data_IF_450518123994
#
_entry.id   IF_450518123994
#
_cell.length_a   1.000
_cell.length_b   1.000
_cell.length_c   1.000
_cell.angle_alpha   90.00
_cell.angle_beta   90.00
_cell.angle_gamma   90.00
#
_symmetry.space_group_name_H-M   'P 1'
#
loop_
_entity.id
_entity.type
_entity.pdbx_description
1 polymer ?
#
# COMPACT_ATOMS: atom_id res chain seq x y z
N UNK A 1 11.52 3.32 -7.26
CA UNK A 1 12.11 2.62 -7.81
C UNK A 1 11.68 1.16 -8.12
N UNK A 2 11.74 0.89 -9.02
CA UNK A 2 11.02 -1.19 -9.49
C UNK A 2 11.90 -1.89 -9.30
N UNK A 3 11.72 -3.21 -9.12
CA UNK A 3 13.09 -4.22 -9.01
C UNK A 3 12.97 -4.82 -10.44
N UNK A 4 14.11 -5.13 -11.24
CA UNK A 4 13.78 -5.72 -12.43
C UNK A 4 12.98 -6.87 -12.52
N UNK A 5 12.79 -7.90 -11.55
CA UNK A 5 11.41 -8.48 -11.67
C UNK A 5 9.72 -8.04 -11.89
N UNK A 6 9.85 -6.85 -11.28
CA UNK A 6 8.59 -6.45 -10.84
C UNK A 6 8.44 -4.99 -12.49
N UNK A 7 9.55 -4.50 -13.10
CA UNK A 7 9.56 -4.29 -14.02
C UNK A 7 9.31 -5.23 -15.42
N UNK A 8 9.97 -6.20 -15.22
CA UNK A 8 9.16 -7.26 -16.15
C UNK A 8 7.86 -7.85 -16.04
N UNK A 9 7.53 -7.81 -14.93
CA UNK A 9 6.03 -8.26 -14.81
C UNK A 9 4.97 -7.36 -15.04
N UNK A 10 5.48 -6.23 -15.31
CA UNK A 10 5.35 -4.35 -15.47
C UNK A 10 4.68 -4.18 -17.27
N UNK A 11 6.08 -5.11 -18.05
CA UNK A 11 5.84 -4.53 -19.19
C UNK A 11 6.27 -5.55 -20.45
N UNK A 12 5.91 -7.23 -19.77
CA UNK A 12 5.81 -8.09 -20.49
C UNK A 12 4.52 -8.43 -21.20
N UNK A 13 3.45 -8.27 -20.53
CA UNK A 13 2.30 -8.19 -20.50
C UNK A 13 2.02 -7.56 -22.32
N UNK A 14 1.73 -8.27 -23.22
CA UNK A 14 1.63 -8.05 -24.53
C UNK A 14 0.02 -8.04 -24.52
N UNK A 15 -0.93 -6.96 -24.35
CA UNK A 15 -2.14 -6.32 -24.18
C UNK A 15 -2.44 -5.50 -24.77
N UNK A 16 -3.25 -5.18 -26.04
CA UNK A 16 -3.71 -4.01 -26.45
C UNK A 16 -4.30 -2.42 -25.95
N UNK A 17 -4.92 -3.12 -24.68
CA UNK A 17 -5.32 -2.20 -23.26
C UNK A 17 -4.16 -1.29 -22.21
N UNK A 18 -2.94 -1.99 -22.19
CA UNK A 18 -2.17 -1.90 -21.52
C UNK A 18 -1.26 -0.74 -21.73
N UNK A 19 -0.59 0.17 -21.55
CA UNK A 19 0.25 1.33 -21.78
C UNK A 19 0.82 1.13 -20.60
N UNK A 20 2.41 1.80 -20.80
CA UNK A 20 3.34 1.29 -19.53
C UNK A 20 4.14 2.44 -20.04
N UNK A 21 4.37 3.45 -18.95
CA UNK A 21 4.63 5.17 -19.02
C UNK A 21 5.85 4.56 -17.87
N UNK A 22 7.11 5.11 -18.67
CA UNK A 22 8.52 5.05 -17.24
C UNK A 22 9.06 6.09 -17.39
N UNK A 23 8.43 7.01 -16.11
CA UNK A 23 8.90 8.27 -15.65
C UNK A 23 10.51 8.26 -14.86
N UNK A 24 10.90 9.10 -15.14
CA UNK A 24 12.58 9.43 -14.95
C UNK A 24 12.39 10.33 -13.81
N UNK A 25 12.27 9.77 -12.33
CA UNK A 25 11.70 10.08 -10.71
C UNK A 25 11.78 9.23 -10.34
N UNK A 26 11.13 9.72 -8.62
CA UNK A 26 10.59 9.18 -7.72
C UNK A 26 9.37 8.24 -7.88
N UNK A 27 9.10 7.66 -6.78
CA UNK A 27 7.35 7.23 -6.83
C UNK A 27 6.53 9.11 -6.63
N UNK A 28 6.98 9.56 -5.58
CA UNK A 28 6.09 10.94 -5.33
C UNK A 28 5.83 11.96 -6.63
N UNK A 29 6.87 12.13 -7.39
CA UNK A 29 6.66 12.53 -8.53
C UNK A 29 5.33 12.36 -10.03
N UNK A 30 5.69 10.63 -9.72
CA UNK A 30 4.83 10.03 -10.27
C UNK A 30 3.91 9.93 -9.56
N UNK A 31 3.29 10.07 -8.52
CA UNK A 31 1.69 10.39 -7.83
C UNK A 31 1.47 11.61 -8.38
N UNK A 32 2.46 12.98 -8.40
CA UNK A 32 2.11 13.84 -8.72
C UNK A 32 1.76 14.33 -10.01
N UNK A 33 2.24 13.72 -10.71
CA UNK A 33 2.05 13.40 -12.38
C UNK A 33 0.59 13.17 -12.59
N UNK A 34 0.18 11.82 -12.05
CA UNK A 34 -1.48 10.91 -12.19
C UNK A 34 -2.33 12.49 -11.59
N UNK A 35 -1.79 12.85 -10.01
CA UNK A 35 -2.70 13.85 -9.60
C UNK A 35 -3.32 15.00 -10.42
N UNK A 36 -1.88 15.54 -11.41
CA UNK A 36 -2.34 16.81 -12.22
C UNK A 36 -3.07 16.17 -13.14
N UNK A 37 -2.88 14.95 -13.89
CA UNK A 37 -3.96 14.24 -15.42
C UNK A 37 -5.26 13.92 -14.34
N UNK A 38 -5.60 14.07 -13.42
CA UNK A 38 -7.17 13.55 -12.66
C UNK A 38 -7.79 14.76 -12.58
N UNK A 39 -6.95 16.21 -12.15
CA UNK A 39 -7.81 17.64 -11.72
C UNK A 39 -7.95 17.88 -13.53
N UNK A 40 -7.46 17.88 -14.30
CA UNK A 40 -7.26 18.47 -16.04
C UNK A 40 -8.89 17.68 -16.33
N UNK A 41 -9.03 16.35 -16.59
CA UNK A 41 -10.10 15.44 -17.31
C UNK A 41 -10.59 15.50 -16.23
N UNK A 42 -11.31 16.10 -15.14
CA UNK A 42 -11.89 16.03 -14.11
C UNK A 42 -13.61 16.32 -14.62
N UNK A 43 -13.69 17.48 -15.57
CA UNK A 43 -14.46 17.63 -15.92
C UNK A 43 -14.95 17.17 -17.10
N UNK A 44 -14.19 16.11 -18.17
CA UNK A 44 -14.19 15.59 -19.43
C UNK A 44 -15.20 14.85 -19.09
N UNK A 45 -16.61 14.52 -19.64
CA UNK A 45 -17.65 13.60 -19.96
C UNK A 45 -17.53 12.25 -20.38
N UNK A 46 -16.10 12.58 -21.40
CA UNK A 46 -16.16 11.53 -22.44
C UNK A 46 -14.77 10.60 -21.82
N UNK A 47 -14.20 10.80 -20.55
CA UNK A 47 -13.24 10.21 -20.47
C UNK A 47 -13.54 9.62 -18.59
N UNK A 48 -14.04 8.24 -18.50
CA UNK A 48 -13.35 7.82 -16.84
C UNK A 48 -12.41 7.49 -16.92
N UNK A 49 -11.81 8.00 -15.78
CA UNK A 49 -10.52 7.91 -15.06
C UNK A 49 -10.51 7.16 -13.60
N UNK A 50 -9.92 6.16 -13.22
CA UNK A 50 -9.90 4.96 -12.08
C UNK A 50 -8.58 4.92 -11.77
N UNK A 51 -8.33 5.22 -10.55
CA UNK A 51 -6.52 5.15 -9.85
C UNK A 51 -7.23 3.96 -8.92
N UNK A 52 -5.76 2.91 -9.33
CA UNK A 52 -6.03 1.60 -8.41
C UNK A 52 -4.86 2.20 -7.23
N UNK A 53 -4.51 3.23 -6.90
CA UNK A 53 -3.68 3.22 -5.66
C UNK A 53 -4.67 3.48 -4.29
N UNK A 54 -3.52 3.37 -3.61
CA UNK A 54 -3.75 2.92 -1.95
C UNK A 54 -4.80 3.98 -1.38
N UNK A 55 -5.51 5.01 -1.97
CA UNK A 55 -6.40 5.62 -1.66
C UNK A 55 -7.92 4.62 -1.74
N UNK A 56 -7.76 3.98 -2.58
CA UNK A 56 -9.00 3.09 -2.96
C UNK A 56 -9.54 2.24 -1.71
N UNK A 57 -10.53 2.36 -1.24
CA UNK A 57 -11.75 1.73 -0.02
C UNK A 57 -11.26 0.24 -0.27
N UNK A 58 -11.94 0.67 -1.60
CA UNK A 58 -12.11 -1.08 -1.95
C UNK A 58 -11.02 -2.18 -2.04
N UNK A 59 -9.72 -1.75 -1.99
CA UNK A 59 -7.98 -2.77 -1.61
C UNK A 59 -8.15 -2.95 -0.08
N UNK A 60 -8.60 -2.16 0.58
CA UNK A 60 -8.85 -2.42 2.43
C UNK A 60 -9.52 -3.33 2.45
N UNK A 61 -10.55 -3.25 1.71
CA UNK A 61 -12.17 -4.27 2.02
C UNK A 61 -11.62 -5.72 1.48
N UNK A 62 -10.77 -5.63 -0.02
CA UNK A 62 -10.33 -6.64 -0.33
C UNK A 62 -9.58 -7.59 0.27
N UNK A 63 -8.77 -6.39 0.86
CA UNK A 63 -7.65 -7.20 1.95
C UNK A 63 -8.21 -8.30 3.36
N UNK A 64 -8.88 -6.87 4.02
CA UNK A 64 -9.60 -7.35 5.02
C UNK A 64 -10.11 -9.40 4.71
N UNK A 65 -10.51 -9.48 3.70
CA UNK A 65 -11.21 -10.80 3.69
C UNK A 65 -10.13 -12.28 3.99
N UNK A 66 -8.61 -11.99 3.74
CA UNK A 66 -7.90 -13.10 4.20
C UNK A 66 -7.66 -12.79 5.42
N UNK A 67 -7.67 -12.03 6.23
CA UNK A 67 -7.24 -11.57 7.53
C UNK A 67 -8.64 -12.02 7.79
N UNK A 68 -9.78 -12.06 7.88
CA UNK A 68 -10.97 -12.80 8.59
C UNK A 68 -11.03 -14.36 8.42
N UNK A 69 -11.02 -14.73 7.20
CA UNK A 69 -10.43 -16.38 6.73
C UNK A 69 -9.54 -17.01 7.70
N UNK A 70 -8.19 -15.97 7.31
CA UNK A 70 -6.85 -16.79 8.49
C UNK A 70 -7.25 -16.95 10.03
N UNK A 71 -7.64 -15.97 10.54
CA UNK A 71 -8.44 -15.66 11.76
C UNK A 71 -9.44 -16.73 12.31
N UNK A 72 -10.40 -16.90 11.60
CA UNK A 72 -11.46 -18.47 11.72
C UNK A 72 -10.36 -19.40 11.71
N UNK A 73 -9.76 -19.91 10.63
CA UNK A 73 -9.73 -20.94 10.51
C UNK A 73 -8.23 -21.49 11.40
N UNK A 74 -7.88 -20.55 11.83
CA UNK A 74 -6.34 -21.02 12.76
C UNK A 74 -6.42 -20.30 13.72
N UNK A 75 -7.88 -20.16 14.85
CA UNK A 75 -7.70 -19.28 15.88
C UNK A 75 -7.71 -20.21 16.90
N UNK A 76 -8.42 -21.37 16.85
CA UNK A 76 -8.44 -22.82 17.69
C UNK A 76 -8.86 -22.48 19.31
N UNK A 77 -10.25 -21.17 19.01
CA UNK A 77 -10.65 -20.26 19.93
C UNK A 77 -9.59 -19.41 20.85
N UNK A 78 -8.41 -19.08 20.09
CA UNK A 78 -7.60 -18.30 20.50
C UNK A 78 -7.44 -17.33 19.75
N UNK A 79 -7.02 -15.90 19.98
CA UNK A 79 -7.16 -14.81 18.96
C UNK A 79 -5.67 -14.78 18.05
N UNK A 80 -5.46 -14.36 16.82
CA UNK A 80 -3.93 -14.50 16.21
C UNK A 80 -3.32 -13.54 15.77
N UNK A 81 -2.15 -13.24 15.88
CA UNK A 81 -1.75 -12.01 15.98
C UNK A 81 -0.87 -12.08 14.48
N UNK A 82 -0.20 -10.63 14.26
CA UNK A 82 -0.65 -10.59 13.23
C UNK A 82 0.97 -9.90 12.46
N UNK A 83 1.91 -9.92 12.05
CA UNK A 83 3.09 -9.08 11.26
C UNK A 83 3.21 -8.91 10.15
N UNK A 84 2.72 -7.58 10.13
CA UNK A 84 2.97 -7.31 8.64
C UNK A 84 4.06 -5.98 8.04
N UNK A 85 4.70 -6.65 6.95
CA UNK A 85 5.56 -5.65 5.97
C UNK A 85 4.46 -4.26 5.70
N UNK A 86 5.15 -3.37 6.35
CA UNK A 86 3.92 -1.72 6.13
C UNK A 86 4.92 -0.80 5.44
N UNK A 87 4.65 -0.25 4.26
CA UNK A 87 4.74 0.81 3.52
C UNK A 87 3.56 1.95 3.74
N UNK A 88 2.51 1.81 3.07
CA UNK A 88 1.56 3.22 2.79
C UNK A 88 0.20 2.51 4.03
N UNK A 89 0.29 1.40 5.09
CA UNK A 89 -0.18 1.28 5.77
C UNK A 89 -1.20 0.36 5.85
N UNK A 90 -2.36 0.68 4.51
CA UNK A 90 -3.47 -0.20 4.14
C UNK A 90 -3.54 -1.49 4.44
N UNK A 91 -2.46 -2.33 4.40
CA UNK A 91 -2.62 -3.48 4.89
C UNK A 91 -2.51 -3.67 6.40
N UNK A 92 -2.41 -3.21 7.04
CA UNK A 92 -2.23 -3.22 8.67
C UNK A 92 -3.58 -2.67 9.18
N UNK A 93 -3.96 -1.45 8.22
CA UNK A 93 -5.58 -1.15 8.65
C UNK A 93 -6.61 -2.05 8.07
N UNK A 94 -6.31 -3.06 7.48
CA UNK A 94 -7.68 -3.89 6.66
C UNK A 94 -7.02 -5.70 8.05
N UNK A 95 -6.54 -5.67 8.32
CA UNK A 95 -5.97 -6.46 9.80
C UNK A 95 -7.00 -5.72 10.74
N UNK A 96 -6.58 -4.26 10.97
CA UNK A 96 -7.04 -3.60 12.10
C UNK A 96 -8.94 -3.93 11.97
N UNK A 97 -9.25 -3.14 10.86
CA UNK A 97 -10.48 -3.64 10.86
C UNK A 97 -11.24 -4.67 10.78
N UNK A 98 -10.29 -5.56 10.47
CA UNK A 98 -11.01 -7.11 10.73
C UNK A 98 -11.48 -7.42 12.02
N UNK A 99 -9.99 -6.80 13.00
CA UNK A 99 -10.35 -6.86 14.14
C UNK A 99 -11.25 -6.47 14.86
N UNK A 100 -11.58 -5.18 14.62
CA UNK A 100 -13.03 -3.90 14.97
C UNK A 100 -14.44 -4.44 14.33
N UNK A 101 -14.22 -5.32 13.35
CA UNK A 101 -15.47 -6.31 13.10
C UNK A 101 -15.81 -7.31 14.07
N UNK A 102 -14.80 -7.90 14.88
CA UNK A 102 -15.04 -9.23 15.26
C UNK A 102 -14.66 -10.45 15.04
N UNK A 103 -13.51 -10.34 14.20
CA UNK A 103 -12.75 -11.70 14.29
C UNK A 103 -11.67 -11.79 15.05
N UNK A 104 -11.50 -13.12 15.18
CA UNK A 104 -10.22 -12.97 16.47
C UNK A 104 -8.97 -12.90 16.38
N UNK A 105 -8.68 -11.93 16.34
CA UNK A 105 -7.78 -11.23 15.71
C UNK A 105 -6.96 -10.55 16.94
N UNK A 106 -5.84 -10.73 17.65
CA UNK A 106 -4.16 -10.41 18.81
C UNK A 106 -4.04 -8.95 18.54
N UNK A 107 -2.85 -8.67 18.47
CA UNK A 107 -1.84 -7.92 18.12
C UNK A 107 -1.10 -7.64 16.90
N UNK A 108 -1.82 -6.17 16.30
CA UNK A 108 -1.10 -6.54 14.78
C UNK A 108 -0.12 -5.41 14.78
N UNK A 109 1.07 -5.36 14.52
CA UNK A 109 2.22 -5.34 14.19
C UNK A 109 3.10 -4.81 12.80
N UNK A 110 2.62 -3.92 12.84
CA UNK A 110 3.17 -2.91 11.35
C UNK A 110 4.73 -3.62 11.53
N UNK A 111 5.40 -3.28 10.77
CA UNK A 111 6.71 -3.37 10.18
C UNK A 111 7.59 -2.50 9.18
N UNK A 112 8.05 -1.70 9.51
CA UNK A 112 9.09 -1.11 8.21
C UNK A 112 10.52 -1.39 8.27
N UNK A 113 10.86 -1.09 7.16
CA UNK A 113 12.20 -0.84 6.80
C UNK A 113 13.44 0.32 7.19
N UNK A 114 14.34 0.35 6.80
CA UNK A 114 15.09 1.74 7.05
C UNK A 114 14.73 3.38 6.63
N UNK A 115 13.25 2.80 5.87
CA UNK A 115 12.48 4.16 6.05
C UNK A 115 11.10 3.89 7.17
N UNK A 116 11.81 4.14 8.64
CA UNK A 116 10.88 4.04 9.41
C UNK A 116 9.74 5.06 9.82
N UNK A 117 9.44 6.01 8.69
CA UNK A 117 8.56 7.04 9.45
C UNK A 117 7.17 6.69 10.24
N UNK A 118 6.61 5.42 10.07
CA UNK A 118 5.17 5.19 10.72
C UNK A 118 6.07 4.71 12.58
N UNK A 119 7.22 3.74 12.56
CA UNK A 119 7.36 3.55 13.56
C UNK A 119 7.58 4.78 14.53
N UNK A 120 8.47 6.09 13.64
CA UNK A 120 8.90 7.37 14.53
C UNK A 120 7.53 7.69 15.21
N UNK A 121 6.83 8.14 14.14
CA UNK A 121 5.11 8.49 14.66
C UNK A 121 4.42 8.18 15.49
N UNK A 122 4.23 6.60 15.70
CA UNK A 122 3.42 5.58 16.52
C UNK A 122 4.34 5.86 17.96
N UNK A 123 5.80 5.91 18.17
CA UNK A 123 6.52 6.16 19.19
C UNK A 123 6.30 7.20 19.59
N UNK A 124 6.59 8.31 19.01
CA UNK A 124 6.88 9.83 19.36
C UNK A 124 6.04 10.84 18.98
N UNK A 125 4.89 10.64 18.17
CA UNK A 125 4.26 11.34 17.36
C UNK A 125 4.90 12.77 16.91
N UNK A 126 6.19 12.13 16.13
CA UNK A 126 6.89 13.08 15.35
C UNK A 126 6.92 13.14 13.54
N UNK A 127 6.48 14.00 13.10
CA UNK A 127 6.95 13.79 11.73
C UNK A 127 8.02 14.43 11.22
N UNK A 128 8.50 13.77 11.02
CA UNK A 128 10.17 14.07 10.30
C UNK A 128 10.47 13.91 8.79
N UNK A 129 10.71 14.52 7.87
CA UNK A 129 10.90 14.25 6.62
C UNK A 129 12.10 13.50 6.59
N UNK A 130 11.83 12.29 6.15
CA UNK A 130 13.21 11.40 5.92
C UNK A 130 13.86 11.34 4.88
N UNK A 131 14.60 11.52 4.30
CA UNK A 131 15.15 11.47 3.12
C UNK A 131 15.39 9.62 2.60
N UNK A 132 14.17 9.11 1.73
CA UNK A 132 14.50 8.15 1.07
C UNK A 132 15.34 7.31 1.53
N UNK A 133 15.48 6.40 2.06
CA UNK A 133 16.61 4.85 1.49
C UNK A 133 16.36 4.06 0.84
N UNK A 134 17.25 3.50 -0.50
CA UNK A 134 16.68 2.26 -1.17
C UNK A 134 17.25 1.18 0.02
N UNK A 135 16.56 0.13 -0.07
CA UNK A 135 16.51 -1.26 0.99
C UNK A 135 16.76 -2.55 -0.10
N UNK A 136 16.52 -3.14 0.58
CA UNK A 136 16.26 -4.81 -0.31
C UNK A 136 15.20 -5.03 -0.25
N UNK A 137 14.01 -4.14 0.35
CA UNK A 137 12.61 -4.40 0.02
C UNK A 137 11.66 -2.96 -0.33
N UNK A 138 12.20 -3.21 -1.82
CA UNK A 138 11.52 -2.24 -2.46
C UNK A 138 10.29 -1.43 -2.57
N UNK A 139 9.12 -2.66 -2.51
CA UNK A 139 7.88 -2.00 -2.51
C UNK A 139 7.38 -1.45 -0.91
N UNK A 140 8.15 -1.65 0.04
CA UNK A 140 7.75 -0.44 1.07
C UNK A 140 9.10 0.45 1.90
N UNK A 141 9.65 0.98 0.82
CA UNK A 141 10.54 1.83 0.52
C UNK A 141 9.93 3.42 0.29
N UNK A 142 9.40 3.72 1.51
CA UNK A 142 8.15 5.26 1.36
C UNK A 142 8.23 5.81 2.56
N UNK A 143 8.30 7.31 2.19
CA UNK A 143 8.85 8.83 2.92
C UNK A 143 7.39 8.87 3.70
N UNK A 144 6.72 9.07 2.71
CA UNK A 144 4.92 9.30 3.84
C UNK A 144 4.00 8.07 3.50
N UNK A 145 3.67 7.41 4.45
CA UNK A 145 2.67 6.48 3.91
C UNK A 145 1.47 7.12 3.93
#
# INVERSE_FOLDING_TARGET
>A
MISNIQRKQITTLKSNNIFNYSIIGNFDFTQFFVKKIFENIKNDKNVSLISVNSINWFRIIMQLIYYCYVSVKNSNDKKLDFIIPSGNFGNALSAFLAKKIGFPIGKIIPCTNDNFYLDNYIKNNKIENFILKKTICPSIDISIP
#
